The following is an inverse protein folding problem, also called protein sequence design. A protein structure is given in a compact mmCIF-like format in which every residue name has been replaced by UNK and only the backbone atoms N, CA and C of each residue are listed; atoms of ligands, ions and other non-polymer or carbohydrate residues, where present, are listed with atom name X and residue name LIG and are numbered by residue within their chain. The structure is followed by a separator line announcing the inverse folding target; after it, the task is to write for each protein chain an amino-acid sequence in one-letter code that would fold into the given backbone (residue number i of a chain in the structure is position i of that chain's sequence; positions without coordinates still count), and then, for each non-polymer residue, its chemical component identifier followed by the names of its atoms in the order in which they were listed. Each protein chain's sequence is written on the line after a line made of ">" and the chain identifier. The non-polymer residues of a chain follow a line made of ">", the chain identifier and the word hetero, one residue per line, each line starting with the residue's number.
data_IF_935206412727
#
_entry.id   IF_935206412727
#
_cell.length_a   1.000
_cell.length_b   1.000
_cell.length_c   1.000
_cell.angle_alpha   90.00
_cell.angle_beta   90.00
_cell.angle_gamma   90.00
#
_symmetry.space_group_name_H-M   'P 1'
#
loop_
_entity.id
_entity.type
_entity.pdbx_description
1 polymer ?
#
# COMPACT_ATOMS: atom_id res chain seq x y z
N UNK A 1 12.83 0.31 15.31
CA UNK A 1 12.99 -0.07 13.74
C UNK A 1 12.01 0.18 13.27
N UNK A 2 12.52 0.68 11.53
CA UNK A 2 11.49 1.25 10.67
C UNK A 2 12.02 0.31 9.73
N UNK A 3 10.59 0.09 8.98
CA UNK A 3 10.60 -0.81 7.71
C UNK A 3 9.89 -0.25 6.73
N UNK A 4 10.18 -0.26 4.74
CA UNK A 4 9.42 -0.16 4.17
C UNK A 4 8.60 -1.32 3.61
N UNK A 5 7.19 -0.81 3.43
CA UNK A 5 6.59 -1.95 2.46
C UNK A 5 5.87 -1.20 1.61
N UNK A 6 6.10 -2.52 0.27
CA UNK A 6 5.39 -1.71 -1.23
C UNK A 6 4.80 -2.85 -1.69
N UNK A 7 3.87 -2.55 -3.00
CA UNK A 7 3.50 -3.75 -3.68
C UNK A 7 4.38 -2.76 -4.97
N UNK A 8 4.94 -3.58 -5.80
CA UNK A 8 5.60 -2.85 -6.98
C UNK A 8 5.64 -4.36 -8.49
N UNK A 9 5.42 -3.37 -9.42
CA UNK A 9 5.41 -4.37 -10.73
C UNK A 9 6.70 -4.19 -11.18
N UNK A 10 7.04 -5.02 -12.13
CA UNK A 10 8.44 -5.61 -12.50
C UNK A 10 9.36 -4.43 -13.63
N UNK A 11 7.82 -3.05 -13.77
CA UNK A 11 8.31 -1.90 -14.27
C UNK A 11 8.54 -0.61 -13.36
N UNK A 12 8.66 -1.57 -12.01
CA UNK A 12 8.90 -0.21 -10.80
C UNK A 12 7.18 0.54 -9.94
N UNK A 13 6.37 0.12 -11.06
CA UNK A 13 4.75 1.16 -10.68
C UNK A 13 4.44 0.43 -9.72
N UNK A 14 3.85 1.09 -8.82
CA UNK A 14 3.10 1.29 -7.72
C UNK A 14 1.46 1.28 -7.47
N UNK A 15 1.16 2.77 -8.07
CA UNK A 15 0.32 3.51 -8.67
C UNK A 15 -0.14 4.26 -9.52
N UNK A 16 -1.12 4.78 -9.92
CA UNK A 16 -1.63 5.65 -10.98
C UNK A 16 -2.82 6.48 -10.57
N UNK A 17 -2.94 7.60 -11.03
CA UNK A 17 -4.04 8.30 -10.89
C UNK A 17 -4.73 8.16 -8.91
N UNK A 18 -3.71 8.09 -8.14
CA UNK A 18 -4.19 7.68 -6.70
C UNK A 18 -5.06 6.26 -6.43
N UNK A 19 -5.12 5.75 -7.45
CA UNK A 19 -5.46 4.13 -7.09
C UNK A 19 -4.17 3.29 -7.20
N UNK A 20 -4.40 2.16 -7.07
CA UNK A 20 -3.58 0.47 -7.36
C UNK A 20 -3.80 0.41 -9.07
N UNK A 21 -3.13 0.29 -9.58
CA UNK A 21 -3.57 -0.23 -10.74
C UNK A 21 -3.98 -1.70 -11.24
N UNK A 22 -3.51 -2.39 -9.89
CA UNK A 22 -4.60 -3.75 -9.81
C UNK A 22 -5.00 -4.01 -8.80
N UNK A 23 -6.04 -4.55 -9.58
CA UNK A 23 -6.48 -5.33 -7.58
C UNK A 23 -6.23 -6.94 -7.49
N UNK A 24 -5.64 -6.64 -6.25
CA UNK A 24 -4.82 -8.13 -5.64
C UNK A 24 -5.13 -8.27 -4.27
N UNK A 25 -6.42 -8.75 -4.04
CA UNK A 25 -7.23 -8.73 -2.77
C UNK A 25 -5.35 -9.64 -1.77
N UNK A 26 -4.90 -10.57 -2.23
CA UNK A 26 -3.94 -11.08 -1.38
C UNK A 26 -2.87 -10.47 -0.60
N UNK A 27 -2.47 -9.33 -1.83
CA UNK A 27 -1.91 -8.32 -1.08
C UNK A 27 -2.11 -7.18 0.24
N UNK A 28 -3.33 -7.16 -0.25
CA UNK A 28 -4.08 -6.16 1.05
C UNK A 28 -4.30 -7.08 2.23
N UNK A 29 -4.67 -8.16 1.96
CA UNK A 29 -4.27 -9.43 3.21
C UNK A 29 -2.99 -9.07 3.74
N UNK A 30 -2.36 -9.45 3.22
CA UNK A 30 -0.49 -9.47 3.58
C UNK A 30 -0.12 -8.39 4.03
N UNK A 31 -0.44 -7.15 3.40
CA UNK A 31 -0.52 -5.77 4.36
C UNK A 31 -0.85 -5.61 5.39
N UNK A 32 -2.28 -5.81 5.62
CA UNK A 32 -2.74 -5.83 6.83
C UNK A 32 -2.10 -6.72 7.54
N UNK A 33 -2.01 -8.17 7.54
CA UNK A 33 -1.31 -8.90 8.99
C UNK A 33 0.11 -9.04 8.89
N UNK A 34 0.47 -7.45 7.97
CA UNK A 34 2.30 -7.48 8.30
C UNK A 34 1.95 -5.99 9.09
N UNK A 35 1.25 -5.56 8.85
CA UNK A 35 1.16 -3.76 9.47
C UNK A 35 0.16 -3.98 10.77
N UNK A 36 -0.56 -4.59 11.15
CA UNK A 36 -1.62 -5.01 12.54
C UNK A 36 -0.65 -4.73 13.31
N UNK A 37 -1.08 -4.25 14.91
CA UNK A 37 -0.42 -3.62 16.01
C UNK A 37 1.00 -3.06 15.57
N UNK A 38 1.15 -2.19 14.04
CA UNK A 38 2.57 -1.86 14.21
C UNK A 38 1.93 -0.16 13.57
N UNK A 39 2.94 1.07 14.19
CA UNK A 39 2.83 2.41 13.22
C UNK A 39 3.39 2.52 11.64
N UNK A 40 1.75 2.57 11.10
CA UNK A 40 2.03 3.04 9.27
C UNK A 40 1.97 4.08 9.44
N UNK A 41 3.36 4.61 8.86
CA UNK A 41 3.33 5.75 7.90
C UNK A 41 3.42 5.95 6.82
N UNK A 42 2.51 6.91 6.35
CA UNK A 42 2.39 7.57 4.60
C UNK A 42 1.78 8.40 4.37
N UNK A 43 1.72 9.12 2.93
CA UNK A 43 2.07 10.52 2.67
C UNK A 43 0.61 10.60 2.34
N UNK A 44 0.19 11.79 2.61
CA UNK A 44 -1.34 12.44 2.16
C UNK A 44 -2.10 11.33 1.32
N UNK A 45 -1.99 12.22 -0.24
CA UNK A 45 -2.37 11.30 -1.23
C UNK A 45 -2.54 9.47 -0.96
N UNK A 46 -1.67 8.79 -0.42
CA UNK A 46 -1.87 7.67 0.21
C UNK A 46 -3.22 7.42 1.02
N UNK A 47 -3.13 8.44 2.13
CA UNK A 47 -4.51 8.80 3.57
C UNK A 47 -5.73 8.77 2.64
N UNK A 48 -5.49 10.02 1.60
CA UNK A 48 -6.68 9.85 0.62
C UNK A 48 -7.17 8.65 -0.01
N UNK A 49 -6.41 7.82 -0.54
CA UNK A 49 -6.58 7.09 -1.11
C UNK A 49 -7.10 5.97 -0.69
N UNK A 50 -7.34 6.11 1.14
CA UNK A 50 -8.14 5.03 1.38
C UNK A 50 -9.39 5.64 2.46
N UNK A 51 -10.37 5.23 1.04
CA UNK A 51 -11.68 5.83 1.63
C UNK A 51 -12.77 6.18 0.15
N UNK A 52 -12.17 5.98 -1.27
CA UNK A 52 -12.86 5.85 -2.30
C UNK A 52 -13.09 4.70 -2.63
#
# INVERSE_FOLDING_TARGET
>A
MITIIAAIANNHVLGKNNQLIWHLPADLKRFKLTTTGHTVIMGRKTFESLGN
#
